data_IF_897323041721
#
_entry.id   IF_897323041721
#
_cell.length_a   1.000
_cell.length_b   1.000
_cell.length_c   1.000
_cell.angle_alpha   90.00
_cell.angle_beta   90.00
_cell.angle_gamma   90.00
#
_symmetry.space_group_name_H-M   'P 1'
#
loop_
_entity.id
_entity.type
_entity.pdbx_description
1 polymer ?
#
# COMPACT_ATOMS: atom_id res chain seq x y z
N UNK A 1 -37.35 -3.92 13.84
CA UNK A 1 -36.53 -3.19 14.53
C UNK A 1 -36.96 -1.79 14.25
N UNK A 2 -37.97 -0.99 13.27
CA UNK A 2 -38.14 0.53 12.94
C UNK A 2 -39.38 0.52 13.89
N UNK A 3 -40.50 -0.20 13.74
CA UNK A 3 -41.36 -0.04 14.72
C UNK A 3 -41.11 0.25 16.62
N UNK A 4 -39.92 -0.40 16.98
CA UNK A 4 -39.81 -1.08 18.69
C UNK A 4 -38.90 0.56 18.78
N UNK A 5 -38.62 0.49 17.47
CA UNK A 5 -37.13 1.57 18.23
C UNK A 5 -37.64 2.77 17.95
N UNK A 6 -39.29 3.50 17.36
CA UNK A 6 -40.07 4.15 17.72
C UNK A 6 -41.01 4.20 18.91
N UNK A 7 -41.08 2.85 19.35
CA UNK A 7 -41.55 2.93 21.02
C UNK A 7 -40.48 2.84 21.64
N UNK A 8 -39.31 2.72 22.04
CA UNK A 8 -38.35 3.11 22.85
C UNK A 8 -37.94 4.83 22.71
N UNK A 9 -38.66 5.29 21.97
CA UNK A 9 -38.53 6.93 21.71
C UNK A 9 -39.45 7.40 21.83
N UNK A 10 -40.86 6.69 21.95
CA UNK A 10 -41.75 7.46 22.02
C UNK A 10 -42.10 7.17 23.55
N UNK A 11 -41.55 6.74 24.49
CA UNK A 11 -41.56 6.37 25.61
C UNK A 11 -40.22 6.89 26.56
N UNK A 12 -39.60 7.38 25.56
CA UNK A 12 -38.30 8.14 26.37
C UNK A 12 -37.27 7.60 27.36
N UNK A 13 -37.05 6.41 26.87
CA UNK A 13 -36.61 5.35 27.83
C UNK A 13 -35.13 5.96 27.55
N UNK A 14 -34.58 7.06 26.75
CA UNK A 14 -32.79 7.48 27.38
C UNK A 14 -32.23 6.79 25.95
N UNK A 15 -31.63 7.58 25.87
CA UNK A 15 -29.86 7.53 24.64
C UNK A 15 -29.28 6.38 24.60
N UNK A 16 -29.16 6.05 26.09
CA UNK A 16 -28.37 5.03 26.55
C UNK A 16 -28.89 3.40 26.06
N UNK A 17 -30.53 3.58 26.24
CA UNK A 17 -31.27 2.35 26.12
C UNK A 17 -31.29 1.83 24.57
N UNK A 18 -31.49 3.33 23.68
CA UNK A 18 -31.55 3.37 22.58
C UNK A 18 -30.38 2.64 21.83
N UNK A 19 -28.98 3.06 22.48
CA UNK A 19 -27.61 2.68 21.83
C UNK A 19 -27.80 0.86 21.82
N UNK A 20 -28.24 0.46 23.14
CA UNK A 20 -27.65 -0.80 23.91
C UNK A 20 -28.36 -1.55 22.98
N UNK A 21 -29.94 -1.46 22.66
CA UNK A 21 -30.89 -1.81 22.09
C UNK A 21 -30.40 -2.28 20.35
N UNK A 22 -29.29 -1.05 19.85
CA UNK A 22 -28.93 -1.07 18.71
C UNK A 22 -27.88 -2.19 18.57
N UNK A 23 -26.80 -1.77 19.52
CA UNK A 23 -25.72 -2.95 19.55
C UNK A 23 -26.22 -4.55 19.75
N UNK A 24 -27.27 -4.62 20.47
CA UNK A 24 -27.74 -5.73 20.66
C UNK A 24 -28.61 -6.59 19.51
N UNK A 25 -29.48 -5.88 18.50
CA UNK A 25 -29.67 -5.66 17.20
C UNK A 25 -28.34 -5.92 16.12
N UNK A 26 -27.27 -5.98 16.36
CA UNK A 26 -26.18 -5.72 15.61
C UNK A 26 -26.12 -4.85 14.84
N UNK A 27 -26.99 -3.47 15.05
CA UNK A 27 -26.66 -2.46 13.75
C UNK A 27 -24.81 -1.60 14.97
N UNK A 28 -24.00 -1.84 14.02
CA UNK A 28 -22.93 -1.58 13.75
C UNK A 28 -23.09 0.35 14.08
N UNK A 29 -22.46 0.74 15.30
CA UNK A 29 -22.34 2.12 15.19
C UNK A 29 -21.76 2.71 14.46
N UNK A 30 -22.25 3.39 13.77
CA UNK A 30 -21.18 4.56 13.02
C UNK A 30 -20.10 4.95 13.49
N UNK A 31 -18.74 4.44 13.04
CA UNK A 31 -17.73 5.23 13.70
C UNK A 31 -18.01 6.91 13.27
N UNK A 32 -18.44 7.61 14.16
CA UNK A 32 -18.29 9.33 14.33
C UNK A 32 -16.75 9.38 13.84
N UNK A 33 -17.15 10.22 12.37
CA UNK A 33 -15.82 10.53 11.90
C UNK A 33 -15.54 11.91 12.26
N UNK A 34 -14.30 11.87 12.79
CA UNK A 34 -14.23 13.44 13.23
C UNK A 34 -13.62 14.57 12.29
N UNK A 35 -14.21 15.53 12.25
CA UNK A 35 -13.42 16.55 11.43
C UNK A 35 -13.10 17.74 12.27
N UNK A 36 -12.01 18.72 10.99
CA UNK A 36 -11.52 19.93 11.85
C UNK A 36 -12.30 20.60 11.67
N UNK A 37 -11.90 21.77 13.33
CA UNK A 37 -12.91 22.50 13.65
C UNK A 37 -12.55 23.85 12.70
N UNK A 38 -11.52 24.05 12.11
CA UNK A 38 -11.27 25.43 10.78
C UNK A 38 -11.84 24.66 9.69
N UNK A 39 -12.87 25.62 9.48
CA UNK A 39 -14.18 25.41 7.92
C UNK A 39 -12.72 25.26 6.69
N UNK A 40 -11.81 25.77 6.52
CA UNK A 40 -11.06 25.68 5.38
C UNK A 40 -10.24 24.19 5.69
N UNK A 41 -9.99 23.74 6.81
CA UNK A 41 -9.12 22.41 6.83
C UNK A 41 -10.42 21.70 6.17
N UNK A 42 -11.54 22.06 7.63
CA UNK A 42 -12.15 21.08 7.03
C UNK A 42 -12.66 20.95 5.56
N UNK A 43 -13.08 21.84 4.85
CA UNK A 43 -13.20 21.84 3.20
C UNK A 43 -12.11 21.13 2.76
N UNK A 44 -11.03 21.39 3.12
CA UNK A 44 -9.67 20.41 2.36
C UNK A 44 -9.73 18.95 2.27
N UNK A 45 -10.46 18.53 4.04
CA UNK A 45 -10.03 17.05 4.45
C UNK A 45 -11.83 16.43 3.59
N UNK A 46 -12.86 17.21 3.48
CA UNK A 46 -13.50 16.59 2.77
C UNK A 46 -13.67 16.25 1.23
N UNK A 47 -12.73 17.24 0.64
CA UNK A 47 -12.25 17.22 -0.75
C UNK A 47 -11.32 15.56 -0.95
N UNK A 48 -10.42 15.63 -0.04
CA UNK A 48 -9.65 14.79 -0.23
C UNK A 48 -9.70 13.23 0.51
N UNK A 49 -10.48 13.49 1.39
CA UNK A 49 -10.91 12.19 2.14
C UNK A 49 -12.06 11.49 1.92
N UNK A 50 -13.15 12.38 1.44
CA UNK A 50 -14.36 11.82 0.88
C UNK A 50 -15.00 11.99 -0.33
N UNK A 51 -14.33 11.03 -1.44
CA UNK A 51 -15.29 11.44 -2.69
C UNK A 51 -16.68 11.67 -3.18
N UNK A 52 -17.46 11.36 -1.89
CA UNK A 52 -19.15 11.37 -2.27
C UNK A 52 -19.35 12.95 -1.80
N UNK A 53 -18.44 13.41 -1.18
CA UNK A 53 -18.37 14.91 -0.73
C UNK A 53 -18.79 16.08 -1.56
N UNK A 54 -18.11 15.85 -2.78
CA UNK A 54 -18.51 16.74 -3.32
C UNK A 54 -18.41 16.46 -5.18
N UNK A 55 -18.88 17.17 -6.19
CA UNK A 55 -18.48 16.90 -7.88
C UNK A 55 -16.68 16.67 -7.64
N UNK A 56 -15.82 17.92 -7.43
CA UNK A 56 -14.10 17.86 -7.59
C UNK A 56 -14.19 16.50 -6.92
N UNK A 57 -14.55 16.38 -5.25
CA UNK A 57 -13.97 15.60 -4.41
C UNK A 57 -13.72 13.73 -5.59
N UNK A 58 -14.82 13.90 -6.22
CA UNK A 58 -15.23 12.33 -7.11
C UNK A 58 -14.23 12.86 -8.36
N UNK A 59 -13.78 13.82 -8.89
CA UNK A 59 -13.04 14.11 -10.02
C UNK A 59 -11.39 14.11 -9.15
N UNK A 60 -10.97 14.53 -7.21
CA UNK A 60 -9.89 14.04 -7.34
C UNK A 60 -9.56 12.70 -7.13
N UNK A 61 -10.63 12.22 -6.64
CA UNK A 61 -10.62 10.00 -6.33
C UNK A 61 -10.36 9.37 -7.54
N UNK A 62 -10.80 10.22 -8.59
CA UNK A 62 -11.00 9.25 -10.17
C UNK A 62 -9.67 9.73 -10.33
N UNK A 63 -8.89 10.84 -10.50
CA UNK A 63 -7.43 11.06 -10.68
C UNK A 63 -6.45 10.34 -9.98
N UNK A 64 -6.79 9.96 -8.85
CA UNK A 64 -5.99 9.30 -7.46
C UNK A 64 -5.95 7.86 -8.44
N UNK A 65 -6.87 7.77 -8.54
CA UNK A 65 -6.95 6.15 -9.00
C UNK A 65 -6.19 5.45 -10.39
N UNK A 66 -6.44 6.62 -11.07
CA UNK A 66 -5.81 6.78 -12.74
C UNK A 66 -4.05 6.98 -12.08
N UNK A 67 -3.63 8.06 -11.61
CA UNK A 67 -2.61 7.29 -10.86
C UNK A 67 -1.78 6.50 -10.17
N UNK A 68 -2.35 5.99 -8.90
CA UNK A 68 -2.05 4.28 -8.63
C UNK A 68 -2.03 3.54 -10.11
N UNK A 69 -3.38 3.54 -10.80
CA UNK A 69 -3.47 2.43 -11.88
C UNK A 69 -1.83 2.55 -13.02
N UNK A 70 -1.62 4.00 -13.65
CA UNK A 70 -0.35 4.64 -13.98
C UNK A 70 1.00 3.62 -13.17
N UNK A 71 1.32 3.97 -12.04
CA UNK A 71 2.60 3.43 -10.92
C UNK A 71 2.45 1.74 -11.45
N UNK A 72 1.23 1.56 -11.14
CA UNK A 72 0.99 -0.12 -11.15
C UNK A 72 1.63 -1.06 -12.89
N UNK A 73 1.41 -0.10 -13.64
CA UNK A 73 1.54 -0.90 -15.02
C UNK A 73 3.14 -0.31 -15.05
N UNK A 74 3.71 1.04 -14.85
CA UNK A 74 4.97 1.20 -14.86
C UNK A 74 5.75 0.24 -14.20
N UNK A 75 5.55 0.07 -12.64
CA UNK A 75 6.41 -0.94 -11.68
C UNK A 75 6.41 -2.52 -12.81
N UNK A 76 5.17 -2.72 -13.50
CA UNK A 76 4.68 -4.05 -13.87
C UNK A 76 5.88 -3.89 -15.74
N UNK A 77 5.75 -2.96 -16.32
CA UNK A 77 6.65 -2.65 -17.39
C UNK A 77 8.19 -2.86 -16.68
N UNK A 78 8.78 -2.33 -16.03
CA UNK A 78 10.08 -1.76 -15.33
C UNK A 78 10.59 -3.20 -15.42
N UNK A 79 9.79 -4.95 -14.73
CA UNK A 79 9.76 -6.07 -14.56
C UNK A 79 10.08 -6.50 -16.07
N UNK A 80 9.58 -6.67 -17.12
CA UNK A 80 9.88 -7.02 -18.39
C UNK A 80 11.36 -6.96 -18.92
N UNK A 81 11.88 -8.18 -19.48
CA UNK A 81 13.16 -7.99 -19.99
C UNK A 81 13.63 -7.59 -21.41
N UNK A 82 12.18 -6.80 -21.91
CA UNK A 82 12.81 -5.75 -23.08
C UNK A 82 12.98 -4.36 -23.05
N UNK A 83 12.50 -3.78 -21.78
CA UNK A 83 12.90 -3.06 -20.90
C UNK A 83 14.11 -2.70 -20.24
N UNK A 84 14.17 -3.82 -19.75
CA UNK A 84 15.35 -3.93 -19.43
C UNK A 84 16.70 -4.16 -20.16
N UNK A 85 16.59 -4.40 -21.36
CA UNK A 85 17.76 -4.77 -22.02
C UNK A 85 17.96 -3.72 -23.44
N UNK A 86 17.12 -2.67 -23.12
CA UNK A 86 17.10 -1.29 -24.04
C UNK A 86 18.15 -0.33 -23.37
N UNK A 87 17.91 -0.63 -21.85
CA UNK A 87 18.90 0.25 -20.80
C UNK A 87 20.68 -0.50 -20.87
N UNK A 88 20.80 -1.59 -21.42
CA UNK A 88 21.78 -2.07 -21.39
C UNK A 88 22.87 -1.90 -23.04
N UNK A 89 22.32 -1.28 -23.83
CA UNK A 89 22.87 -1.37 -25.40
C UNK A 89 22.99 0.57 -25.59
N UNK A 90 23.40 1.03 -24.62
CA UNK A 90 24.09 2.22 -25.01
C UNK A 90 25.49 2.25 -25.35
N UNK A 91 26.38 1.35 -25.07
CA UNK A 91 27.76 1.28 -25.42
C UNK A 91 28.25 0.23 -25.89
N UNK A 92 27.66 -0.96 -26.78
CA UNK A 92 28.70 -1.98 -27.51
C UNK A 92 28.82 -1.07 -28.95
N UNK A 93 28.60 0.09 -29.42
CA UNK A 93 29.43 0.34 -31.05
C UNK A 93 30.21 1.35 -30.78
N UNK A 94 31.31 1.84 -29.85
CA UNK A 94 32.55 3.00 -29.88
C UNK A 94 33.43 2.48 -29.05
N UNK A 95 34.34 1.84 -30.32
CA UNK A 95 35.74 1.67 -30.35
C UNK A 95 36.71 1.73 -29.17
N UNK A 96 37.24 1.08 -29.46
CA UNK A 96 39.13 0.60 -28.66
C UNK A 96 39.52 1.87 -28.84
N UNK A 97 39.80 2.61 -27.67
CA UNK A 97 40.81 3.21 -27.28
C UNK A 97 40.17 3.72 -25.54
N UNK A 98 41.77 3.28 -24.79
CA UNK A 98 41.52 3.90 -23.16
C UNK A 98 40.89 5.06 -22.37
N UNK A 99 39.89 5.85 -22.93
CA UNK A 99 39.39 7.01 -22.05
C UNK A 99 38.45 7.20 -22.27
N UNK A 100 37.44 5.92 -21.63
CA UNK A 100 35.44 6.48 -22.14
C UNK A 100 35.63 6.81 -20.62
N UNK A 101 35.21 8.23 -20.39
CA UNK A 101 34.39 8.42 -19.10
C UNK A 101 33.17 8.06 -19.67
N UNK A 102 33.07 6.96 -18.84
CA UNK A 102 31.38 6.50 -18.43
C UNK A 102 30.48 7.80 -18.16
N UNK A 103 30.31 8.36 -19.06
CA UNK A 103 28.85 9.45 -18.90
C UNK A 103 27.61 8.77 -17.85
N UNK A 104 28.13 8.68 -16.68
CA UNK A 104 26.24 8.15 -16.44
C UNK A 104 25.17 9.01 -16.56
N UNK A 105 24.02 7.90 -17.04
CA UNK A 105 23.14 8.32 -18.02
C UNK A 105 22.30 9.48 -17.03
N UNK A 106 22.21 10.49 -17.14
CA UNK A 106 21.60 11.28 -16.33
C UNK A 106 19.76 10.32 -16.15
N UNK A 107 19.59 10.24 -14.55
CA UNK A 107 18.19 9.90 -14.37
C UNK A 107 17.18 10.32 -14.71
N UNK A 108 17.53 11.86 -15.02
CA UNK A 108 16.16 12.87 -15.82
C UNK A 108 15.67 12.83 -17.14
N UNK A 109 16.83 11.21 -17.85
CA UNK A 109 16.44 11.27 -19.34
C UNK A 109 15.57 9.86 -19.16
N UNK A 110 15.55 8.90 -18.08
CA UNK A 110 14.79 7.88 -18.12
C UNK A 110 13.34 8.04 -18.04
N UNK A 111 12.52 7.50 -18.85
CA UNK A 111 11.04 7.68 -19.21
C UNK A 111 10.49 7.11 -17.69
N UNK A 112 10.77 5.99 -17.34
CA UNK A 112 10.39 4.83 -16.51
C UNK A 112 10.47 5.82 -15.16
N UNK A 113 11.97 6.68 -14.82
CA UNK A 113 12.14 7.32 -13.57
C UNK A 113 11.46 8.45 -13.41
N UNK A 114 11.18 9.44 -14.56
CA UNK A 114 10.27 10.55 -14.60
C UNK A 114 8.92 10.45 -14.41
N UNK A 115 8.33 9.17 -14.79
CA UNK A 115 6.68 8.79 -14.57
C UNK A 115 6.43 8.57 -12.97
N UNK A 116 7.68 7.43 -12.20
CA UNK A 116 7.60 7.50 -11.09
C UNK A 116 7.71 8.57 -10.39
N UNK A 117 8.27 9.18 -10.78
CA UNK A 117 8.69 10.74 -9.51
C UNK A 117 7.66 11.32 -9.67
N UNK A 118 6.55 11.59 -10.65
CA UNK A 118 5.52 12.30 -10.62
C UNK A 118 4.61 11.32 -10.18
N UNK A 119 4.62 10.23 -10.10
CA UNK A 119 3.21 9.36 -9.58
C UNK A 119 3.59 9.77 -7.98
N UNK A 120 4.82 9.34 -7.40
CA UNK A 120 5.30 10.17 -6.36
C UNK A 120 5.34 11.35 -5.89
N UNK A 121 5.59 12.39 -6.43
CA UNK A 121 4.82 13.74 -6.23
C UNK A 121 3.36 13.64 -5.70
N UNK A 122 2.70 13.20 -6.69
CA UNK A 122 0.77 13.29 -6.42
C UNK A 122 0.87 12.18 -5.03
N UNK A 123 1.45 11.50 -4.82
CA UNK A 123 1.12 10.45 -3.66
C UNK A 123 1.51 11.42 -2.43
N UNK A 124 2.80 12.21 -2.11
CA UNK A 124 3.28 12.75 -1.28
C UNK A 124 2.48 14.06 -1.15
N UNK A 125 2.29 14.70 -2.00
CA UNK A 125 1.14 15.62 -2.53
C UNK A 125 -0.56 15.44 -1.33
N UNK A 126 -0.74 14.53 -2.11
CA UNK A 126 -2.19 13.79 -1.54
C UNK A 126 -1.93 13.01 0.52
N UNK A 127 -0.92 12.92 1.05
CA UNK A 127 -0.79 12.42 1.97
C UNK A 127 -0.21 13.83 2.46
N UNK A 128 0.24 14.98 2.32
CA UNK A 128 0.45 16.35 3.13
C UNK A 128 -0.34 16.69 2.90
N UNK A 129 -1.30 17.07 2.04
CA UNK A 129 -2.48 17.85 1.87
C UNK A 129 -3.56 16.90 3.25
N UNK A 130 -3.42 15.85 3.59
CA UNK A 130 -4.55 15.44 4.36
C UNK A 130 -3.53 15.37 6.01
N UNK A 131 -2.47 14.91 5.92
CA UNK A 131 -1.65 15.29 7.15
C UNK A 131 -2.30 16.56 7.62
N UNK A 132 -2.17 17.86 6.57
CA UNK A 132 -1.99 19.18 7.23
C UNK A 132 -3.90 19.70 8.03
N UNK A 133 -4.52 19.07 6.82
CA UNK A 133 -6.01 19.34 7.07
C UNK A 133 -6.89 18.42 7.88
N UNK A 134 -6.32 17.01 8.82
CA UNK A 134 -6.78 15.92 9.65
C UNK A 134 -6.47 17.02 10.75
N UNK A 135 -7.99 16.37 11.17
CA UNK A 135 -8.18 16.83 13.00
C UNK A 135 -7.20 16.41 14.31
N UNK A 136 -6.71 15.08 13.70
CA UNK A 136 -5.60 14.76 14.71
C UNK A 136 -4.11 14.39 14.14
N UNK A 137 -3.10 14.73 14.24
CA UNK A 137 -2.22 14.02 13.98
C UNK A 137 -1.99 12.88 14.30
N UNK A 138 -1.46 13.13 15.41
CA UNK A 138 -1.30 11.64 16.39
C UNK A 138 -2.41 10.25 15.84
N UNK A 139 -3.76 10.50 15.58
CA UNK A 139 -4.47 9.90 15.02
C UNK A 139 -4.28 9.38 13.50
N UNK A 140 -3.79 10.95 12.76
CA UNK A 140 -3.40 10.61 11.35
C UNK A 140 -2.39 8.93 11.35
N UNK A 141 -1.44 8.82 12.35
CA UNK A 141 -0.75 7.88 11.96
C UNK A 141 -0.93 6.40 12.43
N UNK A 142 -1.99 6.26 13.26
CA UNK A 142 -2.66 5.11 13.61
C UNK A 142 -3.39 4.63 12.79
N UNK A 143 -3.70 5.54 11.58
CA UNK A 143 -5.20 4.90 10.74
C UNK A 143 -4.21 4.40 9.83
N UNK A 144 -5.10 2.99 9.30
CA UNK A 144 -4.27 2.20 8.56
C UNK A 144 -4.18 2.90 6.78
N UNK A 145 -5.32 3.47 6.59
CA UNK A 145 -5.49 4.27 5.47
C UNK A 145 -4.39 4.96 4.99
N UNK A 146 -3.88 5.83 6.09
CA UNK A 146 -2.93 6.80 5.71
C UNK A 146 -1.14 6.18 6.01
N UNK A 147 -1.51 5.30 7.41
CA UNK A 147 0.02 4.21 6.84
C UNK A 147 0.29 3.52 5.43
N UNK A 148 -0.70 3.01 4.73
CA UNK A 148 -0.78 2.53 2.71
C UNK A 148 -0.21 3.45 2.95
N UNK A 149 -0.59 5.34 2.66
CA UNK A 149 -0.62 6.01 1.86
C UNK A 149 0.75 6.44 2.07
N UNK A 150 2.00 6.02 3.25
CA UNK A 150 3.51 6.52 3.85
C UNK A 150 3.90 5.25 3.17
N UNK A 151 3.48 4.07 3.27
CA UNK A 151 4.19 3.28 2.74
C UNK A 151 4.42 2.89 1.59
N UNK A 152 3.55 3.77 0.45
CA UNK A 152 3.33 3.64 -1.05
C UNK A 152 4.63 4.68 -1.66
N UNK A 153 5.17 5.50 -0.83
CA UNK A 153 5.95 6.96 -0.88
C UNK A 153 7.20 6.11 -0.16
N UNK A 154 7.19 5.44 0.52
CA UNK A 154 8.61 5.00 1.60
C UNK A 154 9.59 4.09 0.07
N UNK A 155 9.50 3.47 -0.87
CA UNK A 155 10.61 3.26 -1.41
C UNK A 155 11.18 3.66 -1.99
N UNK A 156 11.00 5.65 -2.53
CA UNK A 156 11.15 6.62 -3.45
C UNK A 156 12.38 7.39 -2.26
N UNK A 157 11.72 7.89 -1.37
CA UNK A 157 12.66 8.01 -0.44
C UNK A 157 13.28 7.23 0.13
N UNK A 158 13.68 6.14 -0.03
CA UNK A 158 14.52 5.34 1.17
C UNK A 158 15.55 5.24 -0.20
N UNK A 159 15.42 4.70 -1.24
CA UNK A 159 15.89 4.44 -2.49
C UNK A 159 16.89 5.99 -3.01
N UNK A 160 16.53 7.00 -2.98
CA UNK A 160 16.87 8.18 -2.78
C UNK A 160 18.08 8.67 -1.97
N UNK A 161 17.45 8.42 -0.82
CA UNK A 161 18.57 8.32 0.61
C UNK A 161 19.73 8.06 0.48
N UNK A 162 19.47 6.48 0.05
CA UNK A 162 20.76 5.37 -0.02
C UNK A 162 21.49 6.01 -1.15
N UNK A 163 21.29 6.13 -2.64
CA UNK A 163 21.90 6.84 -3.59
C UNK A 163 22.80 8.48 -2.89
N UNK A 164 22.44 8.72 -2.56
CA UNK A 164 22.97 10.54 -1.74
C UNK A 164 23.98 9.95 -0.50
N UNK A 165 23.89 9.23 -0.10
CA UNK A 165 24.62 8.49 0.98
C UNK A 165 25.93 7.78 0.44
N UNK A 166 25.86 7.16 -0.51
CA UNK A 166 27.08 6.66 -1.75
C UNK A 166 27.73 7.01 -2.49
N UNK A 167 27.17 8.52 -2.45
CA UNK A 167 27.71 9.75 -3.23
C UNK A 167 28.57 10.60 -2.14
N UNK A 168 28.70 9.94 -0.98
CA UNK A 168 29.51 10.43 0.00
C UNK A 168 30.26 10.02 0.55
N UNK A 169 30.53 8.62 -0.44
CA UNK A 169 31.84 7.95 0.01
C UNK A 169 31.83 6.81 1.09
N UNK A 170 31.00 6.68 1.33
CA UNK A 170 30.19 4.99 2.54
C UNK A 170 30.40 3.75 1.69
N UNK A 171 31.58 3.29 1.43
CA UNK A 171 31.73 2.03 0.74
C UNK A 171 31.08 0.35 1.07
N UNK A 172 29.81 0.23 1.00
CA UNK A 172 28.63 -0.53 1.03
C UNK A 172 28.05 -0.53 -0.23
N UNK A 173 28.66 -0.68 -1.12
CA UNK A 173 28.23 -1.13 -2.31
C UNK A 173 27.54 -2.35 -2.93
N UNK A 174 27.88 -3.58 -2.04
CA UNK A 174 27.24 -4.78 -2.35
C UNK A 174 26.22 -4.81 -2.04
N UNK A 175 26.03 -4.63 -0.40
CA UNK A 175 24.95 -4.07 1.11
C UNK A 175 23.94 -3.22 0.23
N UNK A 176 24.20 -1.92 0.24
CA UNK A 176 23.03 -1.25 -0.97
C UNK A 176 22.46 -1.90 -2.01
N UNK A 177 23.15 -2.86 -3.22
CA UNK A 177 21.92 -2.92 -4.16
C UNK A 177 21.52 -4.64 -3.77
N UNK A 178 21.28 -5.37 -2.35
CA UNK A 178 20.47 -6.38 -2.21
C UNK A 178 19.36 -5.63 -1.83
N UNK A 179 19.58 -4.50 -0.92
CA UNK A 179 18.60 -4.04 0.04
C UNK A 179 17.73 -3.22 -1.08
N UNK A 180 17.87 -2.60 -1.94
CA UNK A 180 17.19 -2.20 -2.92
C UNK A 180 16.53 -3.11 -3.83
N UNK A 181 17.07 -3.89 -4.25
CA UNK A 181 16.29 -5.06 -4.91
C UNK A 181 14.78 -5.38 -4.08
N UNK A 182 14.98 -5.67 -2.24
CA UNK A 182 14.13 -5.68 -1.78
C UNK A 182 12.85 -4.42 -1.55
N UNK A 183 13.72 -3.29 -1.85
CA UNK A 183 12.64 -1.81 -1.28
C UNK A 183 12.03 -1.78 -2.90
N UNK A 184 12.76 -2.39 -3.83
CA UNK A 184 11.38 -2.38 -5.12
C UNK A 184 10.34 -3.03 -5.05
N UNK A 185 10.75 -4.51 -4.41
CA UNK A 185 9.50 -5.07 -4.25
C UNK A 185 8.17 -5.03 -3.07
N UNK A 186 8.37 -3.95 -2.11
CA UNK A 186 7.95 -3.10 -1.10
C UNK A 186 6.95 -1.82 -2.18
N UNK A 187 7.33 -1.34 -3.28
CA UNK A 187 6.77 -0.68 -4.09
C UNK A 187 5.34 -1.39 -4.69
N UNK A 188 4.99 -2.81 -4.85
CA UNK A 188 3.95 -3.10 -4.95
C UNK A 188 2.91 -3.10 -4.12
N UNK A 189 2.93 -2.53 -2.88
CA UNK A 189 2.39 -2.47 -1.70
C UNK A 189 1.67 -1.15 -2.03
N UNK A 190 2.20 0.03 -2.81
CA UNK A 190 0.92 0.91 -3.73
C UNK A 190 -0.21 0.95 -4.02
N UNK A 191 -0.30 -0.96 -4.54
CA UNK A 191 -2.10 -1.16 -5.20
C UNK A 191 -2.47 -1.02 -3.89
N UNK A 192 -2.44 -1.35 -2.67
CA UNK A 192 -3.52 -1.11 -1.46
C UNK A 192 -3.77 0.25 -1.25
N UNK A 193 -3.51 1.34 -2.18
CA UNK A 193 -3.64 2.59 -1.82
C UNK A 193 -5.26 2.83 -2.81
N UNK A 194 -5.06 1.89 -3.30
CA UNK A 194 -6.99 1.60 -4.08
C UNK A 194 -7.88 1.11 -2.95
N UNK A 195 -7.51 0.79 -1.59
CA UNK A 195 -8.41 0.52 -0.45
C UNK A 195 -8.85 1.63 -0.21
N UNK A 196 -8.59 3.23 -0.11
CA UNK A 196 -9.03 4.18 0.01
C UNK A 196 -10.89 4.21 -0.87
N UNK A 197 -10.11 3.58 -1.71
CA UNK A 197 -11.22 4.47 -3.32
C UNK A 197 -12.46 2.98 -3.02
N UNK A 198 -11.87 1.67 -2.42
CA UNK A 198 -12.55 0.92 -3.09
C UNK A 198 -13.41 0.13 -1.18
N UNK A 199 -14.68 0.12 -1.42
CA UNK A 199 -15.60 -0.32 -0.21
C UNK A 199 -15.12 -1.53 -0.10
N UNK A 200 -15.17 -2.47 -1.31
CA UNK A 200 -15.06 -4.06 -1.79
C UNK A 200 -13.77 -4.54 -1.08
N UNK A 201 -12.48 -3.60 -0.86
CA UNK A 201 -11.12 -4.04 -0.32
C UNK A 201 -10.99 -3.48 1.12
N UNK A 202 -12.37 -2.52 1.09
CA UNK A 202 -11.98 -1.70 3.00
C UNK A 202 -12.76 -2.87 3.91
N UNK A 203 -14.18 -3.49 3.39
CA UNK A 203 -14.81 -4.41 3.69
C UNK A 203 -14.13 -6.03 4.20
N UNK A 204 -13.13 -6.24 2.91
CA UNK A 204 -12.15 -7.43 3.14
C UNK A 204 -11.25 -7.07 4.13
N UNK A 205 -10.32 -6.17 4.57
CA UNK A 205 -9.88 -5.68 5.27
C UNK A 205 -10.58 -6.08 6.67
N UNK A 206 -11.99 -5.36 7.22
CA UNK A 206 -12.52 -5.43 8.02
C UNK A 206 -12.89 -6.85 8.41
N UNK A 207 -13.30 -7.91 7.39
CA UNK A 207 -13.67 -9.16 7.47
C UNK A 207 -12.28 -9.67 7.91
N UNK A 208 -11.26 -9.73 7.25
CA UNK A 208 -9.89 -10.66 7.65
C UNK A 208 -9.05 -10.39 9.19
N UNK A 209 -9.39 -8.60 9.52
CA UNK A 209 -9.31 -8.28 10.68
C UNK A 209 -10.04 -9.18 11.75
N UNK A 210 -11.76 -9.28 11.56
CA UNK A 210 -12.57 -9.95 12.66
C UNK A 210 -12.27 -11.14 12.86
N UNK A 211 -11.73 -11.97 11.98
CA UNK A 211 -11.08 -13.47 11.33
C UNK A 211 -9.91 -13.78 11.86
N UNK A 212 -9.08 -12.60 12.35
CA UNK A 212 -7.51 -13.42 12.30
C UNK A 212 -7.43 -14.26 13.12
N UNK A 213 -8.03 -14.45 14.28
CA UNK A 213 -8.10 -15.72 15.43
C UNK A 213 -8.38 -17.34 14.46
N UNK A 214 -9.36 -17.29 13.51
CA UNK A 214 -9.74 -18.40 12.91
C UNK A 214 -8.74 -18.62 11.76
N UNK A 215 -8.20 -17.58 10.83
CA UNK A 215 -7.45 -17.36 9.62
C UNK A 215 -6.08 -17.86 10.78
N UNK A 216 -5.93 -17.72 11.93
CA UNK A 216 -4.65 -18.50 12.27
C UNK A 216 -4.44 -19.79 12.42
N UNK A 217 -5.54 -19.85 13.62
CA UNK A 217 -6.05 -21.11 13.64
C UNK A 217 -6.11 -22.39 12.04
N UNK A 218 -6.38 -21.93 11.15
CA UNK A 218 -6.26 -22.34 9.69
C UNK A 218 -4.92 -22.21 9.49
N UNK A 219 -4.12 -21.77 9.27
CA UNK A 219 -2.61 -21.83 8.95
C UNK A 219 -1.79 -22.62 9.64
N UNK A 220 -2.98 -22.62 11.08
CA UNK A 220 -1.53 -23.60 11.99
C UNK A 220 -1.94 -24.96 11.95
N UNK A 221 -3.44 -25.39 11.47
CA UNK A 221 -3.42 -26.62 11.02
C UNK A 221 -2.80 -27.29 9.38
N UNK A 222 -3.08 -26.25 8.95
CA UNK A 222 -2.22 -26.61 7.86
C UNK A 222 -0.93 -26.88 8.05
N UNK A 223 -0.08 -26.01 8.79
CA UNK A 223 1.29 -26.03 9.19
C UNK A 223 1.49 -27.40 9.48
N UNK A 224 0.56 -28.25 10.69
CA UNK A 224 0.74 -29.22 11.15
C UNK A 224 0.55 -30.10 9.75
N UNK A 225 -0.27 -30.32 9.12
CA UNK A 225 -0.55 -31.32 8.14
C UNK A 225 0.75 -31.24 6.81
N UNK A 226 1.39 -29.77 6.41
CA UNK A 226 2.46 -29.86 5.75
C UNK A 226 3.52 -30.71 6.53
N UNK A 227 3.68 -30.44 7.45
CA UNK A 227 4.89 -31.27 8.50
C UNK A 227 4.78 -32.54 8.45
N UNK A 228 3.49 -33.43 8.81
CA UNK A 228 3.25 -34.86 9.04
C UNK A 228 2.85 -35.16 7.44
N UNK A 229 2.40 -34.88 6.62
CA UNK A 229 2.28 -35.33 5.05
C UNK A 229 3.65 -35.60 4.28
N UNK A 230 4.70 -34.28 4.54
CA UNK A 230 6.01 -34.07 4.20
C UNK A 230 6.61 -35.17 4.57
N UNK A 231 6.62 -35.38 5.43
CA UNK A 231 7.35 -36.41 6.62
C UNK A 231 7.48 -37.92 5.88
N UNK A 232 5.68 -38.00 6.17
CA UNK A 232 4.92 -39.33 5.35
C UNK A 232 5.37 -40.26 4.14
N UNK A 233 5.27 -38.92 3.17
CA UNK A 233 5.90 -38.90 1.80
C UNK A 233 7.24 -39.00 1.56
N UNK A 234 8.49 -38.33 2.52
CA UNK A 234 9.81 -38.04 2.37
C UNK A 234 10.32 -39.97 2.91
N UNK A 235 9.51 -40.60 3.53
CA UNK A 235 10.09 -42.20 4.73
C UNK A 235 9.39 -42.93 3.37
N UNK A 236 8.13 -42.62 2.58
CA UNK A 236 7.94 -44.03 2.03
C UNK A 236 8.45 -43.78 0.65
N UNK A 237 9.09 -42.89 0.11
CA UNK A 237 9.66 -42.87 -1.10
C UNK A 237 11.43 -42.32 -0.82
N UNK A 238 12.31 -42.70 0.49
CA UNK A 238 13.33 -42.58 0.60
C UNK A 238 13.90 -43.94 0.15
N UNK A 239 13.74 -44.72 -0.24
CA UNK A 239 14.50 -46.17 -0.55
C UNK A 239 14.24 -46.12 -2.39
N UNK A 240 13.28 -44.86 -2.68
CA UNK A 240 13.26 -44.84 -4.06
C UNK A 240 14.00 -43.63 -5.40
N UNK A 241 15.44 -44.38 -6.14
CA UNK A 241 16.38 -43.63 -6.26
C UNK A 241 16.24 -42.87 -7.36
N UNK A 242 15.22 -42.73 -8.09
CA UNK A 242 14.03 -41.63 -9.00
C UNK A 242 13.28 -40.62 -8.16
N UNK A 243 13.08 -40.84 -6.99
CA UNK A 243 12.33 -39.86 -5.66
C UNK A 243 12.58 -38.28 -6.42
N UNK A 244 11.37 -37.31 -6.22
CA UNK A 244 12.15 -36.15 -6.39
C UNK A 244 11.80 -35.96 -5.01
N UNK A 245 11.82 -36.59 -3.96
CA UNK A 245 12.12 -36.11 -2.40
C UNK A 245 12.76 -36.36 -1.43
N UNK A 246 14.13 -35.35 -1.74
CA UNK A 246 15.35 -35.52 -1.17
C UNK A 246 15.80 -34.64 -0.12
#
# INVERSE_FOLDING_TARGET
VDIFMEEIKFYDLGEEVIENFKEDEGFIKEEERPLPENEFQRQVWLLFEYPESSGPARGIAIISVLVILISIVIFCLETLPEFREENRYPEDFLHVNGTTHMKKPNPFTDPFFIVETLCIIWFSFELLVRFFACPSKPAFFKNIMNTIDIVAIMPYFITLGLELAEHQGNGQQAMSLAILRVIRLVRVFRIFKLSRHSKGLQILGKTLQASMRELGLLIFFLFIGVILFSSAVYFAETDDPESGFS
#
